data_IF_737113440328
#
_entry.id   IF_737113440328
#
_cell.length_a   1.000
_cell.length_b   1.000
_cell.length_c   1.000
_cell.angle_alpha   90.00
_cell.angle_beta   90.00
_cell.angle_gamma   90.00
#
_symmetry.space_group_name_H-M   'P 1'
#
loop_
_entity.id
_entity.type
_entity.pdbx_description
1 polymer ?
#
# COMPACT_ATOMS: atom_id res chain seq x y z
N UNK A 1 -13.97 3.92 3.38
CA UNK A 1 -14.68 3.92 2.58
C UNK A 1 -14.35 2.39 1.74
N UNK A 2 -15.24 1.84 0.85
CA UNK A 2 -15.13 0.79 -0.06
C UNK A 2 -15.06 1.33 -1.17
N UNK A 3 -14.06 1.36 -2.30
CA UNK A 3 -13.46 1.70 -3.57
C UNK A 3 -13.72 0.65 -4.34
N UNK A 4 -13.72 0.37 -5.52
CA UNK A 4 -13.50 -0.34 -6.17
C UNK A 4 -11.77 -0.75 -6.60
N UNK A 5 -10.91 -1.52 -6.88
CA UNK A 5 -9.49 -1.65 -7.27
C UNK A 5 -8.99 -0.61 -8.44
N UNK A 6 -9.92 -0.47 -9.73
CA UNK A 6 -9.93 0.36 -10.93
C UNK A 6 -9.47 1.63 -10.62
N UNK A 7 -10.59 2.49 -9.92
CA UNK A 7 -10.34 3.58 -9.52
C UNK A 7 -9.61 4.02 -8.12
N UNK A 8 -9.12 3.02 -7.38
CA UNK A 8 -7.85 3.32 -6.31
C UNK A 8 -6.49 4.27 -7.02
N UNK A 9 -6.18 5.42 -6.61
CA UNK A 9 -5.45 5.89 -7.10
C UNK A 9 -4.50 6.77 -5.82
N UNK A 10 -2.67 6.74 -6.16
CA UNK A 10 -2.42 8.52 -5.24
C UNK A 10 -2.27 7.27 -3.63
N UNK A 11 -2.52 7.83 -2.68
CA UNK A 11 -2.33 7.09 -1.24
C UNK A 11 -2.70 6.20 -0.96
N UNK A 12 -4.75 6.26 -1.55
CA UNK A 12 -5.30 4.28 -1.40
C UNK A 12 -4.43 3.92 -2.49
N UNK A 13 -4.15 3.81 -3.23
CA UNK A 13 -3.66 2.88 -4.14
C UNK A 13 -2.02 1.94 -3.19
N UNK A 14 -1.31 3.30 -2.85
CA UNK A 14 -0.13 2.86 -2.49
C UNK A 14 -0.65 2.28 -0.92
N UNK A 15 -1.30 2.55 0.11
CA UNK A 15 -2.35 1.74 1.50
C UNK A 15 -2.35 0.13 0.55
N UNK A 16 -3.36 0.05 -0.23
CA UNK A 16 -3.80 -1.30 -1.10
C UNK A 16 -2.87 -1.67 -1.47
N UNK A 17 -1.51 -1.75 -1.98
CA UNK A 17 -0.57 -2.51 -2.07
C UNK A 17 0.12 -2.93 -0.98
N UNK A 18 0.46 -2.17 0.16
CA UNK A 18 0.63 -2.38 1.33
C UNK A 18 -0.02 -3.41 1.79
N UNK A 19 -1.53 -2.89 1.89
CA UNK A 19 -2.38 -4.42 2.20
C UNK A 19 -2.22 -5.81 1.58
N UNK A 20 -2.00 -6.04 0.58
CA UNK A 20 -1.96 -6.63 -0.19
C UNK A 20 -0.84 -7.49 0.21
N UNK A 21 0.32 -6.92 0.22
CA UNK A 21 1.69 -7.85 -0.09
C UNK A 21 2.13 -8.23 1.93
N UNK A 22 0.98 -7.83 2.51
CA UNK A 22 1.26 -8.19 3.90
C UNK A 22 1.69 -7.61 4.46
N UNK A 23 1.61 -5.98 4.19
CA UNK A 23 2.84 -5.28 5.25
C UNK A 23 2.27 -5.03 7.02
N UNK A 24 2.66 -4.81 8.13
CA UNK A 24 2.35 -4.65 9.04
C UNK A 24 1.72 -3.12 9.25
N UNK A 25 0.77 -2.42 9.43
CA UNK A 25 0.25 -1.07 8.92
C UNK A 25 -0.03 -0.46 10.10
N UNK A 26 0.16 0.66 10.67
CA UNK A 26 -0.21 1.29 11.53
C UNK A 26 -0.61 2.47 11.19
N UNK A 27 -1.45 3.30 11.62
CA UNK A 27 -1.97 4.71 11.08
C UNK A 27 -2.08 5.39 12.81
N UNK A 28 -1.60 6.64 12.39
CA UNK A 28 -1.45 7.53 13.33
C UNK A 28 -2.90 7.97 14.24
N UNK A 29 -2.38 8.45 15.36
CA UNK A 29 -4.25 8.64 15.85
C UNK A 29 -5.47 7.40 16.11
N UNK A 30 -4.97 6.59 15.62
CA UNK A 30 -6.28 5.19 16.01
C UNK A 30 -5.39 3.84 16.80
N UNK A 31 -4.83 5.10 18.00
CA UNK A 31 -4.38 3.98 19.11
C UNK A 31 -5.22 2.90 20.22
N UNK A 32 -6.41 3.15 19.69
CA UNK A 32 -7.58 1.67 20.46
C UNK A 32 -8.13 0.99 19.43
N UNK A 33 -7.83 1.36 17.85
CA UNK A 33 -8.27 0.29 16.63
C UNK A 33 -7.65 -0.94 16.51
N UNK A 34 -8.50 -2.36 16.65
CA UNK A 34 -7.67 -3.60 16.85
C UNK A 34 -6.80 -3.62 15.56
N UNK A 35 -7.24 -2.91 14.35
CA UNK A 35 -6.54 -3.17 12.90
C UNK A 35 -5.49 -2.42 12.62
N UNK A 36 -5.68 -1.27 13.26
CA UNK A 36 -4.42 -0.32 12.59
C UNK A 36 -4.01 0.64 13.40
N UNK A 37 -4.03 0.03 15.05
CA UNK A 37 -3.59 0.48 16.28
C UNK A 37 -2.08 1.31 16.02
N UNK A 38 -2.03 2.60 16.35
CA UNK A 38 -0.86 3.24 16.42
C UNK A 38 -0.20 2.56 17.69
N UNK A 39 0.79 2.08 17.51
CA UNK A 39 1.58 1.46 18.24
C UNK A 39 3.01 2.51 19.17
N UNK A 40 2.77 3.93 18.59
CA UNK A 40 4.02 4.65 19.05
C UNK A 40 3.79 4.84 20.89
N UNK A 41 4.87 4.92 20.94
CA UNK A 41 5.03 5.23 22.27
C UNK A 41 4.20 5.04 23.76
N UNK A 42 3.62 3.91 24.21
CA UNK A 42 2.94 4.06 24.93
C UNK A 42 3.62 3.74 26.39
N UNK A 43 3.38 5.13 27.01
CA UNK A 43 3.46 5.55 28.51
C UNK A 43 3.80 4.19 29.52
N UNK A 44 5.25 4.33 29.73
CA UNK A 44 5.43 3.49 30.93
C UNK A 44 5.28 4.76 32.04
N UNK A 45 4.14 3.91 32.66
CA UNK A 45 3.23 3.49 33.98
C UNK A 45 1.96 3.03 33.89
N UNK A 46 2.11 1.69 34.56
CA UNK A 46 1.21 0.48 35.08
C UNK A 46 0.96 -0.51 33.74
N UNK A 47 1.44 -1.85 34.50
CA UNK A 47 1.51 -2.43 33.90
C UNK A 47 0.21 -3.40 32.97
N UNK A 48 0.82 -3.53 31.73
CA UNK A 48 -0.14 -3.70 30.90
C UNK A 48 1.76 -4.65 30.30
N UNK A 49 1.95 -5.86 29.87
CA UNK A 49 2.76 -6.10 29.09
C UNK A 49 2.19 -6.52 27.57
N UNK A 50 3.15 -6.08 26.75
CA UNK A 50 3.14 -6.79 24.97
C UNK A 50 3.07 -5.62 24.16
N UNK A 51 2.98 -4.08 24.49
CA UNK A 51 2.95 -3.00 23.42
C UNK A 51 4.29 -3.03 22.93
N UNK A 52 4.43 -3.36 21.93
CA UNK A 52 5.80 -3.27 20.40
C UNK A 52 5.43 -2.22 19.92
N UNK A 53 7.01 -1.32 20.16
CA UNK A 53 6.91 0.35 19.31
C UNK A 53 6.96 0.40 17.80
N UNK A 54 7.02 1.17 17.09
CA UNK A 54 6.95 1.21 15.69
C UNK A 54 8.52 0.98 15.63
N UNK A 55 9.28 1.46 16.76
CA UNK A 55 10.62 1.50 16.44
C UNK A 55 11.27 0.07 16.47
N UNK A 56 10.75 -0.30 17.03
CA UNK A 56 11.24 -2.25 17.76
C UNK A 56 10.72 -3.00 16.90
N UNK A 57 8.86 -2.74 15.77
CA UNK A 57 8.60 -3.52 14.79
C UNK A 57 9.29 -3.17 13.52
N UNK A 58 9.72 -1.99 13.26
CA UNK A 58 10.96 -1.74 12.15
C UNK A 58 12.05 -1.92 12.21
N UNK A 59 13.05 -2.19 13.33
CA UNK A 59 14.22 -3.00 13.14
C UNK A 59 13.37 -4.72 13.43
N UNK A 60 12.52 -5.30 13.42
CA UNK A 60 12.70 -6.83 13.13
C UNK A 60 12.53 -7.29 11.36
N UNK A 61 11.65 -6.30 10.99
CA UNK A 61 11.39 -6.31 9.36
C UNK A 61 10.35 -4.91 9.02
N UNK A 62 10.50 -4.24 7.68
CA UNK A 62 9.97 -3.61 7.43
C UNK A 62 8.86 -3.20 7.52
N UNK A 63 8.21 -2.30 8.13
CA UNK A 63 6.42 -1.40 8.28
C UNK A 63 6.08 -0.63 7.91
N UNK A 64 4.51 -0.68 7.59
CA UNK A 64 4.45 0.72 7.16
C UNK A 64 3.41 1.23 7.96
N UNK A 65 3.39 2.68 8.00
CA UNK A 65 2.88 3.98 8.99
C UNK A 65 1.98 4.91 8.16
N UNK A 66 1.08 5.40 8.40
CA UNK A 66 0.42 6.42 7.78
C UNK A 66 0.26 7.59 9.18
N UNK A 67 0.56 8.54 8.83
CA UNK A 67 0.64 10.10 9.09
C UNK A 67 -0.69 10.23 9.57
N UNK A 68 -0.34 11.53 10.41
CA UNK A 68 -2.17 12.37 10.61
C UNK A 68 -2.39 12.92 9.80
N UNK A 69 -1.35 13.35 8.52
CA UNK A 69 -1.58 14.20 7.02
C UNK A 69 -1.77 13.06 5.99
N UNK A 70 -2.38 11.76 6.52
CA UNK A 70 -2.37 10.64 5.10
C UNK A 70 -1.05 10.29 4.34
N UNK A 71 0.04 10.92 5.02
CA UNK A 71 1.58 10.51 4.36
C UNK A 71 1.57 9.03 4.74
N UNK A 72 2.28 8.28 3.96
CA UNK A 72 2.62 6.24 3.97
C UNK A 72 3.95 6.17 4.07
N UNK A 73 4.63 6.26 4.94
CA UNK A 73 6.25 5.78 5.13
C UNK A 73 6.17 3.81 5.31
N UNK A 74 7.71 3.24 5.10
CA UNK A 74 7.71 2.54 5.18
C UNK A 74 9.03 2.86 5.92
N UNK A 75 8.97 2.20 7.24
CA UNK A 75 10.28 2.31 8.25
C UNK A 75 10.51 1.02 8.31
N UNK A 76 12.30 1.27 8.27
CA UNK A 76 13.30 -0.27 8.27
C UNK A 76 14.34 0.30 9.11
N UNK A 77 14.72 -0.89 10.38
CA UNK A 77 15.83 -0.26 11.19
C UNK A 77 15.59 1.13 12.35
N UNK A 78 16.31 2.14 11.23
CA UNK A 78 16.71 3.23 11.84
C UNK A 78 16.33 4.34 10.53
N UNK A 79 15.60 4.14 9.19
CA UNK A 79 15.48 4.40 8.17
C UNK A 79 13.64 4.55 7.62
N UNK A 80 13.36 6.34 8.00
CA UNK A 80 11.81 6.60 7.68
C UNK A 80 11.61 6.50 5.79
N UNK A 81 11.46 6.30 4.92
CA UNK A 81 11.09 6.58 3.20
C UNK A 81 10.09 6.64 3.07
N UNK A 82 9.83 7.60 1.76
CA UNK A 82 8.20 7.66 2.00
C UNK A 82 7.94 6.61 0.98
N UNK A 83 6.54 5.92 1.15
CA UNK A 83 5.72 4.75 0.41
C UNK A 83 4.78 5.06 -0.14
N UNK A 84 5.56 4.90 -1.64
CA UNK A 84 4.34 5.19 -3.21
C UNK A 84 4.62 4.49 -4.25
N UNK A 85 4.53 3.05 -4.00
CA UNK A 85 4.44 2.17 -5.24
C UNK A 85 3.86 2.75 -6.68
N UNK A 86 3.29 3.42 -6.43
CA UNK A 86 2.45 3.90 -7.20
C UNK A 86 3.10 5.07 -8.05
N UNK A 87 3.86 6.01 -7.82
CA UNK A 87 4.69 6.79 -8.19
C UNK A 87 6.06 6.51 -8.23
N UNK A 88 6.65 5.33 -7.55
CA UNK A 88 8.63 4.99 -7.61
C UNK A 88 8.51 3.73 -8.13
N UNK A 89 9.39 3.91 -9.01
CA UNK A 89 9.77 2.84 -9.82
C UNK A 89 10.42 1.45 -8.61
N UNK A 90 11.56 2.01 -7.60
CA UNK A 90 12.16 1.24 -6.75
C UNK A 90 11.37 0.63 -5.82
N UNK A 91 10.21 0.91 -5.74
CA UNK A 91 8.78 0.10 -4.81
C UNK A 91 8.41 -0.45 -5.73
N UNK A 92 7.93 -0.10 -6.54
CA UNK A 92 6.92 -0.69 -7.64
C UNK A 92 7.96 -2.08 -8.42
N UNK A 93 8.79 -1.92 -9.25
CA UNK A 93 9.28 -2.92 -9.69
C UNK A 93 9.50 -4.21 -8.86
N UNK A 94 9.81 -4.23 -7.85
CA UNK A 94 9.91 -5.33 -6.95
C UNK A 94 8.65 -6.70 -7.40
N UNK A 95 7.44 -5.32 -7.19
CA UNK A 95 5.89 -6.33 -7.33
C UNK A 95 6.06 -6.75 -9.08
N UNK A 96 6.96 -6.91 -9.75
CA UNK A 96 6.64 -7.55 -11.18
C UNK A 96 7.53 -8.40 -11.30
N UNK A 97 8.44 -8.90 -10.03
CA UNK A 97 9.30 -9.72 -10.19
C UNK A 97 8.41 -11.39 -9.07
N UNK A 98 8.07 -10.17 -7.64
CA UNK A 98 7.25 -11.01 -7.00
C UNK A 98 5.78 -11.92 -7.78
N UNK A 99 5.11 -10.85 -8.63
CA UNK A 99 3.93 -11.31 -9.13
C UNK A 99 4.21 -12.23 -10.21
N UNK A 100 5.51 -11.86 -10.68
CA UNK A 100 5.70 -12.80 -12.08
C UNK A 100 4.56 -11.78 -13.19
N UNK A 101 5.00 -10.44 -13.18
CA UNK A 101 3.90 -9.62 -13.99
C UNK A 101 4.18 -9.60 -15.47
N UNK A 102 3.22 -9.61 -16.36
CA UNK A 102 3.01 -8.89 -17.63
C UNK A 102 2.40 -7.70 -18.22
N UNK A 103 3.54 -6.77 -18.65
CA UNK A 103 3.16 -5.46 -18.99
C UNK A 103 3.20 -5.49 -20.14
N UNK A 104 1.87 -4.72 -20.48
CA UNK A 104 1.65 -4.48 -22.01
C UNK A 104 0.93 -2.93 -21.96
N UNK A 105 0.96 -2.47 -23.08
CA UNK A 105 0.63 -0.98 -23.25
C UNK A 105 0.09 -0.38 -24.77
N UNK A 106 -0.58 0.12 -25.32
CA UNK A 106 -1.45 0.75 -26.01
C UNK A 106 -1.76 2.38 -26.31
N UNK A 107 -1.70 2.08 -27.50
CA UNK A 107 -1.69 3.98 -28.05
C UNK A 107 -3.43 3.61 -28.36
N UNK A 108 -3.94 4.69 -27.71
CA UNK A 108 -5.37 4.85 -27.65
C UNK A 108 -5.32 5.53 -27.93
N UNK A 109 -6.39 6.49 -29.03
CA UNK A 109 -6.67 8.18 -29.18
C UNK A 109 -5.35 8.78 -28.86
N UNK A 110 -4.20 8.68 -29.73
CA UNK A 110 -3.03 9.50 -29.37
C UNK A 110 -2.55 8.83 -27.88
N UNK A 111 -3.32 9.02 -26.65
CA UNK A 111 -3.29 8.61 -25.69
C UNK A 111 -2.17 7.28 -25.15
N UNK A 112 -0.95 7.03 -24.31
CA UNK A 112 -0.53 5.81 -23.68
C UNK A 112 -1.85 5.08 -23.01
N UNK A 113 -1.99 3.77 -23.10
CA UNK A 113 -2.86 3.12 -22.00
C UNK A 113 -2.53 2.11 -21.48
N UNK A 114 -1.98 1.68 -20.20
CA UNK A 114 -0.66 0.66 -19.86
C UNK A 114 -1.67 -0.72 -18.71
N UNK A 115 -1.59 -1.70 -18.79
CA UNK A 115 -2.06 -3.22 -18.59
C UNK A 115 -0.92 -3.67 -17.84
N UNK A 116 -1.34 -4.21 -16.78
CA UNK A 116 -0.78 -5.49 -16.34
C UNK A 116 -0.78 -6.43 -15.63
N UNK A 117 -0.82 -7.22 -15.62
CA UNK A 117 -2.04 -9.20 -15.52
C UNK A 117 -0.95 -10.02 -14.76
N UNK A 118 -0.92 -10.56 -13.39
CA UNK A 118 -0.38 -11.85 -12.97
C UNK A 118 -1.11 -13.18 -13.55
N UNK A 119 -0.29 -14.01 -13.23
CA UNK A 119 -0.96 -15.63 -12.81
C UNK A 119 -2.08 -15.22 -12.26
N UNK A 120 -2.08 -15.05 -10.84
CA UNK A 120 -3.43 -14.79 -9.97
C UNK A 120 -4.47 -14.28 -10.73
N UNK A 121 -4.41 -13.40 -11.25
CA UNK A 121 -5.73 -13.04 -12.10
C UNK A 121 -6.38 -13.44 -12.99
N UNK A 122 -5.67 -14.49 -13.43
CA UNK A 122 -6.36 -15.72 -14.30
C UNK A 122 -6.84 -15.13 -15.88
N UNK A 123 -5.84 -14.30 -16.42
CA UNK A 123 -5.84 -13.22 -17.87
C UNK A 123 -6.83 -12.35 -17.49
N UNK A 124 -7.16 -11.93 -16.37
CA UNK A 124 -7.68 -10.35 -16.32
C UNK A 124 -6.44 -9.47 -15.82
N UNK A 125 -7.10 -8.07 -17.01
CA UNK A 125 -5.62 -7.36 -16.71
C UNK A 125 -6.62 -5.77 -16.18
N UNK A 126 -5.60 -5.42 -15.01
CA UNK A 126 -5.63 -4.05 -14.29
C UNK A 126 -5.00 -3.19 -15.63
N UNK A 127 -6.32 -1.63 -15.21
CA UNK A 127 -5.16 -0.87 -16.08
C UNK A 127 -4.91 0.74 -15.28
N UNK A 128 -4.26 1.32 -15.84
CA UNK A 128 -3.51 2.77 -15.71
C UNK A 128 -3.17 3.40 -16.39
N UNK A 129 -3.18 4.81 -16.08
CA UNK A 129 -2.40 5.93 -16.61
C UNK A 129 -1.40 5.61 -16.73
N UNK A 130 -0.08 5.33 -15.83
CA UNK A 130 1.09 4.78 -15.65
C UNK A 130 1.41 3.25 -15.55
N UNK A 131 2.08 2.83 -15.77
CA UNK A 131 2.92 1.37 -16.12
C UNK A 131 2.67 1.11 -14.54
N UNK A 132 3.00 1.90 -13.56
CA UNK A 132 2.84 1.80 -12.23
C UNK A 132 2.05 1.76 -11.42
N UNK A 133 0.79 2.48 -11.96
CA UNK A 133 -0.52 2.45 -11.22
C UNK A 133 -1.27 0.93 -11.75
N UNK A 134 -0.59 0.59 -12.91
CA UNK A 134 -1.44 -0.78 -13.80
C UNK A 134 -1.03 -1.94 -12.90
N UNK A 135 0.40 -1.90 -12.12
CA UNK A 135 0.97 -2.88 -11.74
C UNK A 135 0.64 -2.66 -10.35
N UNK A 136 0.44 -2.02 -10.07
CA UNK A 136 -0.21 -1.36 -7.98
C UNK A 136 -1.83 -2.34 -8.51
N UNK A 137 -2.15 -1.73 -9.40
CA UNK A 137 -3.73 -2.10 -9.78
C UNK A 137 -3.90 -3.94 -9.19
N UNK A 138 -3.15 -4.23 -10.21
CA UNK A 138 -2.99 -5.77 -10.82
C UNK A 138 -2.54 -6.69 -9.25
N UNK A 139 -1.33 -6.04 -8.95
CA UNK A 139 -1.49 -6.72 -7.30
C UNK A 139 -2.48 -6.69 -6.19
N UNK A 140 -3.41 -5.36 -6.23
CA UNK A 140 -4.07 -5.58 -5.10
C UNK A 140 -5.53 -6.18 -5.93
N UNK A 141 -5.67 -6.24 -6.63
CA UNK A 141 -7.17 -7.43 -7.31
C UNK A 141 -6.34 -8.66 -7.14
N UNK A 142 -5.10 -9.04 -7.45
CA UNK A 142 -4.58 -10.18 -7.29
C UNK A 142 -5.15 -10.80 -5.84
N UNK A 143 -4.76 -10.21 -4.86
CA UNK A 143 -4.55 -10.37 -2.81
C UNK A 143 -6.47 -10.08 -2.64
N UNK A 144 -6.20 -9.01 -3.15
CA UNK A 144 -7.83 -8.45 -2.30
C UNK A 144 -8.85 -8.37 -2.99
N UNK A 145 -9.01 -8.67 -4.20
CA UNK A 145 -9.95 -8.54 -5.30
C UNK A 145 -10.35 -6.88 -5.84
N UNK A 146 -11.79 -7.19 -6.55
CA UNK A 146 -11.99 -6.07 -7.18
C UNK A 146 -12.66 -4.79 -5.87
N UNK A 147 -12.53 -4.69 -5.00
CA UNK A 147 -12.85 -3.83 -3.51
C UNK A 147 -12.34 -3.98 -2.64
N UNK A 148 -11.73 -2.50 -2.31
CA UNK A 148 -11.21 -2.47 -0.70
C UNK A 148 -11.49 -1.18 -0.17
N UNK A 149 -11.64 -1.41 1.39
CA UNK A 149 -12.05 -0.51 2.40
C UNK A 149 -10.45 0.18 2.75
N UNK A 150 -10.96 1.63 2.40
CA UNK A 150 -9.81 2.36 2.49
C UNK A 150 -10.34 3.09 3.73
N UNK A 151 -9.25 3.77 4.63
CA UNK A 151 -9.54 4.44 5.71
C UNK A 151 -9.52 5.94 5.06
N UNK A 152 -10.97 6.46 6.05
CA UNK A 152 -10.90 7.56 5.27
C UNK A 152 -10.30 9.25 5.23
N UNK A 153 -9.24 9.04 6.29
CA UNK A 153 -7.56 9.50 5.93
C UNK A 153 -7.12 9.26 5.31
N UNK A 154 -7.51 8.64 4.37
CA UNK A 154 -6.37 8.58 2.85
C UNK A 154 -7.17 8.70 1.35
N UNK A 155 -8.53 8.83 1.93
CA UNK A 155 -9.55 9.74 0.75
C UNK A 155 -8.97 11.29 0.04
N UNK A 156 -8.54 11.97 1.24
CA UNK A 156 -7.77 13.47 0.71
C UNK A 156 -6.92 13.54 0.50
N UNK A 157 -5.89 13.69 -1.12
CA UNK A 157 -4.67 14.20 -0.70
C UNK A 157 -4.52 14.42 -2.45
N UNK A 158 -4.84 14.56 -3.40
CA UNK A 158 -4.26 15.17 -4.43
C UNK A 158 -3.22 16.06 -4.65
#
# INVERSE_FOLDING_TARGET
MKLKTSELTGRALDFSVAQAIGMDIYICGRASDDEYGWIGYKKSFGLIQDSVDVAVAAFEKPVITVGFCGEICIESQTKSQKYSPSTNWEQCGQLIDIFGMELTNELVNDTWRYYATCPHLMGEYQHGDTPKIAICRAVVAAELGNEVDIPDELLEGE
#
